data_IF_470496016931
#
_entry.id   IF_470496016931
#
_cell.length_a   1.000
_cell.length_b   1.000
_cell.length_c   1.000
_cell.angle_alpha   90.00
_cell.angle_beta   90.00
_cell.angle_gamma   90.00
#
_symmetry.space_group_name_H-M   'P 1'
#
loop_
_entity.id
_entity.type
_entity.pdbx_description
1 polymer ?
#
# COMPACT_ATOMS: atom_id res chain seq x y z
N UNK A 1 -3.99 33.43 5.16
CA UNK A 1 -2.80 32.27 4.47
C UNK A 1 -3.39 32.00 3.13
N UNK A 2 -2.61 32.70 2.41
CA UNK A 2 -2.90 32.78 0.45
C UNK A 2 -2.68 31.52 0.03
N UNK A 3 -3.58 31.01 -0.51
CA UNK A 3 -2.77 29.08 -1.24
C UNK A 3 -3.33 29.33 -2.66
N UNK A 4 -2.50 28.79 -3.16
CA UNK A 4 -2.36 29.07 -4.71
C UNK A 4 -3.42 28.47 -5.58
N UNK A 5 -4.09 29.25 -6.54
CA UNK A 5 -5.23 28.77 -6.82
C UNK A 5 -4.94 27.43 -7.64
N UNK A 6 -4.04 27.08 -8.13
CA UNK A 6 -3.76 25.92 -8.85
C UNK A 6 -3.70 24.62 -7.71
N UNK A 7 -3.21 24.56 -6.63
CA UNK A 7 -3.72 23.90 -5.52
C UNK A 7 -4.94 23.53 -5.04
N UNK A 8 -6.01 25.05 -4.87
CA UNK A 8 -7.22 24.41 -4.33
C UNK A 8 -7.88 23.78 -5.59
N UNK A 9 -7.90 23.89 -6.82
CA UNK A 9 -8.39 23.51 -7.85
C UNK A 9 -8.23 21.63 -8.08
N UNK A 10 -6.75 21.89 -7.95
CA UNK A 10 -5.81 20.00 -7.60
C UNK A 10 -7.16 19.48 -6.28
N UNK A 11 -6.92 19.88 -4.97
CA UNK A 11 -7.41 19.83 -4.11
C UNK A 11 -9.25 19.35 -4.31
N UNK A 12 -9.89 19.85 -5.00
CA UNK A 12 -11.09 19.74 -5.14
C UNK A 12 -11.39 18.68 -5.93
N UNK A 13 -10.34 18.30 -7.33
CA UNK A 13 -10.93 17.10 -8.20
C UNK A 13 -9.99 15.62 -6.57
N UNK A 14 -8.97 15.82 -6.44
CA UNK A 14 -8.52 15.05 -5.62
C UNK A 14 -9.75 14.53 -4.63
N UNK A 15 -10.82 15.51 -4.00
CA UNK A 15 -11.33 15.46 -2.56
C UNK A 15 -12.60 14.59 -3.57
N UNK A 16 -13.30 15.38 -4.96
CA UNK A 16 -14.37 14.25 -5.50
C UNK A 16 -14.03 12.58 -5.45
N UNK A 17 -12.81 12.75 -6.46
CA UNK A 17 -12.13 11.71 -6.64
C UNK A 17 -11.98 10.11 -5.45
N UNK A 18 -11.87 10.80 -4.18
CA UNK A 18 -11.67 9.74 -2.80
C UNK A 18 -12.75 9.51 -2.48
N UNK A 19 -13.77 10.76 -2.67
CA UNK A 19 -15.16 10.58 -1.17
C UNK A 19 -16.29 9.79 -2.33
N UNK A 20 -16.03 9.61 -3.79
CA UNK A 20 -17.09 8.30 -4.15
C UNK A 20 -16.66 7.18 -3.89
N UNK A 21 -17.96 6.47 -3.84
CA UNK A 21 -17.84 4.64 -3.32
C UNK A 21 -16.68 3.97 -3.69
N UNK A 22 -16.37 3.97 -5.12
CA UNK A 22 -15.07 3.55 -5.74
C UNK A 22 -13.83 4.14 -5.28
N UNK A 23 -13.55 5.70 -4.98
CA UNK A 23 -12.53 5.95 -4.46
C UNK A 23 -12.38 5.74 -2.83
N UNK A 24 -13.49 5.37 -2.15
CA UNK A 24 -13.29 4.82 -0.87
C UNK A 24 -12.97 3.59 -0.75
N UNK A 25 -13.21 2.73 -1.71
CA UNK A 25 -13.24 1.17 -2.02
C UNK A 25 -11.63 1.55 -1.82
N UNK A 26 -11.15 1.80 -3.29
CA UNK A 26 -9.69 2.46 -2.90
C UNK A 26 -8.61 2.50 -1.74
N UNK A 27 -8.97 3.67 -1.43
CA UNK A 27 -8.53 4.20 -0.23
C UNK A 27 -8.49 3.34 1.34
N UNK A 28 -9.64 2.51 1.16
CA UNK A 28 -9.62 1.74 1.97
C UNK A 28 -8.03 -0.07 1.83
N UNK A 29 -8.79 0.05 0.63
CA UNK A 29 -7.41 -1.28 -0.15
C UNK A 29 -6.10 -0.84 -0.15
N UNK A 30 -5.96 0.27 -0.11
CA UNK A 30 -4.16 1.06 -0.18
C UNK A 30 -4.04 0.88 1.17
N UNK A 31 -5.30 1.57 2.29
CA UNK A 31 -4.32 1.22 3.76
C UNK A 31 -4.25 -0.44 4.17
N UNK A 32 -4.84 -1.48 3.95
CA UNK A 32 -5.00 -2.91 4.20
C UNK A 32 -3.76 -3.06 3.58
N UNK A 33 -3.45 -2.85 1.69
CA UNK A 33 -2.66 -3.73 1.33
C UNK A 33 -0.83 -2.80 1.42
N UNK A 34 -0.97 -1.73 1.29
CA UNK A 34 0.58 -0.80 0.91
C UNK A 34 0.79 -0.68 2.45
N UNK A 35 -0.14 0.10 3.48
CA UNK A 35 0.17 0.55 4.41
C UNK A 35 0.28 -0.83 5.56
N UNK A 36 -0.06 -1.81 4.92
CA UNK A 36 -0.28 -2.67 6.17
C UNK A 36 1.21 -3.63 5.74
N UNK A 37 1.76 -3.86 4.50
CA UNK A 37 3.13 -4.38 4.02
C UNK A 37 3.88 -3.52 4.45
N UNK A 38 3.72 -2.37 4.55
CA UNK A 38 5.25 -1.76 5.41
C UNK A 38 5.12 -1.73 6.72
N UNK A 39 4.23 -2.39 7.38
CA UNK A 39 3.98 -2.01 8.54
C UNK A 39 4.48 -3.93 9.37
N UNK A 40 4.41 -4.79 8.64
CA UNK A 40 4.93 -5.63 8.43
C UNK A 40 6.22 -5.87 8.04
N UNK A 41 7.41 -5.24 7.14
CA UNK A 41 8.44 -5.14 6.80
C UNK A 41 8.91 -4.59 8.00
N UNK A 42 8.17 -3.24 8.59
CA UNK A 42 9.25 -2.53 9.27
C UNK A 42 9.21 -3.13 10.55
N UNK A 43 7.75 -3.82 11.15
CA UNK A 43 7.67 -3.88 12.79
C UNK A 43 7.63 -5.37 13.11
N UNK A 44 6.82 -6.39 11.84
CA UNK A 44 7.04 -7.38 11.76
C UNK A 44 8.57 -8.13 11.94
N UNK A 45 8.81 -7.38 10.57
CA UNK A 45 10.43 -7.89 10.05
C UNK A 45 11.92 -7.36 10.82
N UNK A 46 11.44 -6.65 11.25
CA UNK A 46 12.36 -6.00 12.24
C UNK A 46 13.10 -4.51 11.42
N UNK A 47 12.84 -4.36 9.92
CA UNK A 47 13.57 -3.87 8.81
C UNK A 47 13.67 -2.26 9.16
N UNK A 48 14.61 -2.16 9.75
CA UNK A 48 14.55 -0.58 10.13
C UNK A 48 15.60 0.57 9.40
N UNK A 49 16.63 -0.52 8.86
CA UNK A 49 17.80 0.08 8.13
C UNK A 49 18.15 -0.85 7.26
N UNK A 50 18.11 -0.46 5.61
CA UNK A 50 19.75 -1.56 4.59
C UNK A 50 20.66 -1.48 5.12
N UNK A 51 20.98 -2.81 5.14
CA UNK A 51 22.50 -3.45 5.16
C UNK A 51 23.32 -2.89 4.61
N UNK A 52 22.86 -3.19 3.48
CA UNK A 52 24.17 -2.36 1.55
C UNK A 52 24.29 -1.05 2.56
N UNK A 53 25.13 -0.47 1.09
CA UNK A 53 25.46 0.68 1.08
C UNK A 53 25.62 0.71 -1.05
N UNK A 54 25.13 2.17 -0.69
CA UNK A 54 25.09 2.45 -2.40
C UNK A 54 23.88 2.07 -3.05
N UNK A 55 23.41 2.85 -4.33
CA UNK A 55 22.03 3.25 -4.64
C UNK A 55 21.78 1.18 -5.31
N UNK A 56 22.94 1.10 -5.94
CA UNK A 56 22.45 -0.02 -6.34
C UNK A 56 22.33 -1.64 -5.43
N UNK A 57 23.02 -1.60 -4.82
CA UNK A 57 22.60 -2.22 -3.36
C UNK A 57 21.93 -2.43 -2.96
N UNK A 58 21.45 -1.26 -2.20
CA UNK A 58 19.98 -0.90 -1.67
C UNK A 58 19.31 -1.26 -2.58
N UNK A 59 19.07 -1.17 -3.68
CA UNK A 59 18.18 -1.16 -5.17
C UNK A 59 18.13 -2.79 -4.59
N UNK A 60 18.92 -3.46 -4.90
CA UNK A 60 18.91 -4.50 -4.96
C UNK A 60 18.67 -5.49 -3.54
N UNK A 61 18.56 -5.10 -2.83
CA UNK A 61 18.37 -5.44 -1.42
C UNK A 61 16.90 -5.48 -0.96
N UNK A 62 16.24 -3.86 -1.20
CA UNK A 62 15.19 -3.22 -1.21
C UNK A 62 14.11 -4.57 -2.03
N UNK A 63 14.82 -5.15 -3.51
CA UNK A 63 13.80 -5.97 -4.03
C UNK A 63 13.54 -7.25 -3.92
N UNK A 64 14.80 -7.61 -3.03
CA UNK A 64 14.95 -9.37 -2.46
C UNK A 64 13.74 -9.11 -1.20
N UNK A 65 13.71 -8.09 -0.53
CA UNK A 65 12.94 -7.39 0.58
C UNK A 65 11.34 -7.86 0.24
N UNK A 66 10.79 -6.82 -0.43
CA UNK A 66 9.99 -6.81 -1.73
C UNK A 66 9.46 -8.36 -1.90
N UNK A 67 10.49 -8.87 -2.31
CA UNK A 67 10.25 -10.48 -3.38
C UNK A 67 9.86 -11.45 -2.29
N UNK A 68 10.50 -11.41 -1.57
CA UNK A 68 10.02 -12.51 -0.23
C UNK A 68 9.47 -12.34 0.62
N UNK A 69 8.60 -10.54 0.47
CA UNK A 69 7.04 -10.32 0.85
C UNK A 69 6.23 -11.01 0.63
N UNK A 70 6.34 -10.97 -1.16
CA UNK A 70 5.24 -11.39 -2.10
C UNK A 70 5.02 -12.67 -2.30
N UNK A 71 6.03 -13.14 -2.18
CA UNK A 71 6.04 -14.51 -2.33
C UNK A 71 5.27 -15.47 -0.92
N UNK A 72 6.10 -14.86 0.34
CA UNK A 72 4.88 -15.45 1.48
C UNK A 72 2.93 -14.99 0.96
N UNK A 73 3.36 -13.73 1.00
CA UNK A 73 1.65 -13.25 0.75
C UNK A 73 0.60 -14.34 -0.07
N UNK A 74 1.70 -14.42 -1.19
CA UNK A 74 1.27 -15.20 -2.66
C UNK A 74 0.94 -16.77 -2.03
N UNK A 75 1.58 -17.61 -1.28
CA UNK A 75 1.33 -18.44 -0.66
C UNK A 75 0.68 -18.47 0.51
N UNK A 76 0.26 -17.79 1.65
CA UNK A 76 -0.72 -17.67 2.27
C UNK A 76 -1.60 -17.19 1.35
N UNK A 77 -2.10 -16.88 0.57
CA UNK A 77 -3.59 -16.57 -0.59
C UNK A 77 -3.81 -17.45 -1.13
N UNK A 78 -2.97 -18.51 -1.43
CA UNK A 78 -3.30 -19.94 -2.22
C UNK A 78 -3.89 -20.88 -0.92
N UNK A 79 -2.89 -20.76 -0.04
CA UNK A 79 -3.32 -21.58 1.14
C UNK A 79 -5.02 -21.40 1.99
N UNK A 80 -5.49 -20.22 1.69
CA UNK A 80 -6.44 -19.78 1.96
C UNK A 80 -7.26 -19.67 1.25
N UNK A 81 -7.18 -20.16 -0.41
CA UNK A 81 -8.04 -20.45 -1.49
C UNK A 81 -8.53 -18.39 -1.79
N UNK A 82 -7.59 -17.39 -1.56
CA UNK A 82 -8.20 -16.49 -1.55
C UNK A 82 -7.34 -15.80 -3.07
N UNK A 83 -7.37 -16.39 -4.43
CA UNK A 83 -5.76 -15.72 -4.77
C UNK A 83 -6.69 -14.88 -5.84
N UNK A 84 -7.86 -15.12 -6.45
CA UNK A 84 -9.26 -14.20 -7.14
C UNK A 84 -9.60 -13.40 -6.33
N UNK A 85 -9.24 -12.71 -5.34
CA UNK A 85 -9.67 -11.53 -4.55
C UNK A 85 -8.26 -10.23 -4.29
N UNK A 86 -8.39 -9.58 -5.34
CA UNK A 86 -7.82 -8.54 -5.30
C UNK A 86 -8.07 -7.51 -4.48
N UNK A 87 -9.25 -6.94 -4.34
CA UNK A 87 -10.07 -5.94 -3.27
C UNK A 87 -10.63 -6.58 -2.05
N UNK A 88 -10.76 -6.02 -0.95
CA UNK A 88 -11.59 -6.19 -0.29
C UNK A 88 -12.76 -5.05 -0.43
N UNK A 89 -13.71 -6.00 -0.10
CA UNK A 89 -15.24 -5.20 -0.46
C UNK A 89 -15.31 -3.91 0.73
N UNK A 90 -15.86 -3.02 0.89
CA UNK A 90 -16.39 -1.87 2.13
C UNK A 90 -17.78 -3.02 2.37
N UNK A 91 -17.69 -3.00 3.53
CA UNK A 91 -17.72 -3.12 4.70
C UNK A 91 -19.62 -2.21 4.50
N UNK A 92 -20.75 -2.96 5.03
CA UNK A 92 -22.06 -2.35 4.82
C UNK A 92 -22.20 -1.49 6.09
N UNK A 93 -22.50 -0.09 5.44
CA UNK A 93 -22.76 0.71 6.81
C UNK A 93 -23.88 0.28 7.61
N UNK A 94 -23.44 -0.34 8.94
CA UNK A 94 -24.47 -0.52 10.35
C UNK A 94 -25.94 0.16 10.08
#
# INVERSE_FOLDING_TARGET
MQVSKTFVKKREISYKNITTEFGTKLRMNRSIQVEGAFGVLKSDYEFNRFLTRGKNSVKTEFILLCFGYNINKLHSKIQNERTQNHLHELKPTA
#
